data_IF_327025707028
#
_entry.id   IF_327025707028
#
_cell.length_a   1.000
_cell.length_b   1.000
_cell.length_c   1.000
_cell.angle_alpha   90.00
_cell.angle_beta   90.00
_cell.angle_gamma   90.00
#
_symmetry.space_group_name_H-M   'P 1'
#
loop_
_entity.id
_entity.type
_entity.pdbx_description
1 polymer ?
#
# COMPACT_ATOMS: atom_id res chain seq x y z
N UNK A 1 6.51 -12.09 3.07
CA UNK A 1 5.53 -12.74 3.80
C UNK A 1 4.13 -12.75 3.40
N UNK A 2 3.91 -14.34 2.90
CA UNK A 2 2.81 -15.07 2.24
C UNK A 2 1.78 -14.81 3.01
N UNK A 3 0.44 -14.22 3.14
CA UNK A 3 -0.95 -14.40 3.40
C UNK A 3 -1.78 -15.80 3.05
N UNK A 4 -1.65 -16.85 3.98
CA UNK A 4 -2.24 -18.12 3.31
C UNK A 4 -3.72 -18.05 4.12
N UNK A 5 -4.57 -19.58 3.96
CA UNK A 5 -5.43 -19.98 5.07
C UNK A 5 -4.77 -20.49 6.16
N UNK A 6 -4.99 -20.35 6.91
CA UNK A 6 -4.78 -20.77 8.73
C UNK A 6 -5.60 -21.13 9.60
N UNK A 7 -5.83 -22.83 9.92
CA UNK A 7 -7.38 -23.14 10.25
C UNK A 7 -8.45 -22.25 9.44
N UNK A 8 -9.16 -21.79 10.41
CA UNK A 8 -10.30 -20.54 10.32
C UNK A 8 -10.32 -19.68 9.65
N UNK A 9 -9.13 -19.04 9.55
CA UNK A 9 -8.57 -18.14 9.24
C UNK A 9 -8.23 -17.46 7.64
N UNK A 10 -9.33 -16.69 7.01
CA UNK A 10 -8.95 -16.91 5.28
C UNK A 10 -7.25 -16.12 5.33
N UNK A 11 -7.03 -16.19 3.83
CA UNK A 11 -5.96 -14.90 3.83
C UNK A 11 -5.72 -13.82 4.13
N UNK A 12 -7.22 -13.06 4.11
CA UNK A 12 -7.28 -12.05 4.04
C UNK A 12 -7.70 -11.26 4.92
N UNK A 13 -8.73 -12.29 6.14
CA UNK A 13 -7.95 -12.10 7.75
C UNK A 13 -6.81 -12.17 8.67
N UNK A 14 -5.78 -12.84 7.72
CA UNK A 14 -4.59 -12.77 8.25
C UNK A 14 -3.92 -11.31 8.05
N UNK A 15 -3.91 -10.98 6.52
CA UNK A 15 -3.33 -9.87 6.03
C UNK A 15 -3.82 -8.96 7.32
N UNK A 16 -5.22 -8.39 7.26
CA UNK A 16 -6.27 -7.62 8.60
C UNK A 16 -5.38 -7.46 9.75
N UNK A 17 -4.76 -8.69 10.22
CA UNK A 17 -4.44 -9.02 11.62
C UNK A 17 -3.24 -8.44 11.61
N UNK A 18 -2.26 -8.68 10.35
CA UNK A 18 -0.89 -8.00 10.34
C UNK A 18 -1.27 -6.55 10.31
N UNK A 19 -1.71 -6.13 9.75
CA UNK A 19 -2.05 -4.46 8.93
C UNK A 19 -2.23 -3.98 10.48
N UNK A 20 -3.24 -4.19 11.23
CA UNK A 20 -3.64 -3.65 12.46
C UNK A 20 -2.19 -3.59 13.53
N UNK A 21 -1.46 -4.33 13.48
CA UNK A 21 0.03 -3.97 14.00
C UNK A 21 0.39 -2.37 13.66
N UNK A 22 0.46 -2.07 12.37
CA UNK A 22 0.56 -0.81 11.96
C UNK A 22 -0.35 0.30 11.78
N UNK A 23 -1.86 -0.07 11.54
CA UNK A 23 -2.80 0.56 11.69
C UNK A 23 -3.98 -0.72 12.53
N UNK A 24 -4.04 -0.05 13.26
CA UNK A 24 -4.71 -0.27 14.54
C UNK A 24 -6.43 -0.44 14.11
N UNK A 25 -6.91 0.79 13.55
CA UNK A 25 -8.29 1.09 14.00
C UNK A 25 -8.18 0.64 12.48
N UNK A 26 -7.29 0.08 11.46
CA UNK A 26 -7.96 -0.37 10.02
C UNK A 26 -8.80 -1.84 9.97
N UNK A 27 -10.03 -1.39 9.41
CA UNK A 27 -11.17 -2.25 8.52
C UNK A 27 -11.44 -2.38 7.54
N UNK A 28 -11.25 -3.25 6.37
CA UNK A 28 -11.14 -3.52 5.24
C UNK A 28 -13.24 -2.65 5.30
N UNK A 29 -13.30 -2.12 3.76
CA UNK A 29 -14.49 -1.02 3.63
C UNK A 29 -14.79 -0.05 4.51
N UNK A 30 -13.75 0.49 5.49
CA UNK A 30 -13.84 1.83 6.23
C UNK A 30 -13.42 3.03 5.63
N UNK A 31 -14.88 3.51 5.45
CA UNK A 31 -14.54 4.77 4.75
C UNK A 31 -13.62 6.10 4.80
N UNK A 32 -13.14 5.85 6.08
CA UNK A 32 -12.12 6.75 6.59
C UNK A 32 -10.95 6.54 6.34
N UNK A 33 -10.66 5.60 6.01
CA UNK A 33 -9.43 5.27 6.14
C UNK A 33 -8.35 6.02 5.26
N UNK A 34 -8.76 6.90 4.36
CA UNK A 34 -8.55 7.52 2.97
C UNK A 34 -8.07 8.72 3.83
N UNK A 35 -9.43 9.63 4.81
CA UNK A 35 -8.99 11.06 5.16
C UNK A 35 -7.57 10.65 6.39
N UNK A 36 -7.42 9.25 7.18
CA UNK A 36 -6.67 9.03 7.98
C UNK A 36 -5.74 9.42 7.67
N UNK A 37 -4.78 8.71 6.72
CA UNK A 37 -3.80 8.81 6.12
C UNK A 37 -3.15 9.12 4.65
N UNK A 38 -4.46 10.16 4.56
CA UNK A 38 -4.43 10.97 2.84
C UNK A 38 -2.97 12.47 3.22
N UNK A 39 -2.76 12.78 4.42
CA UNK A 39 -1.40 13.83 4.38
C UNK A 39 -0.11 13.00 4.40
N UNK A 40 -0.24 11.33 4.48
CA UNK A 40 0.95 10.56 4.02
C UNK A 40 1.07 10.57 2.41
N UNK A 41 0.21 10.86 1.87
CA UNK A 41 0.80 11.24 0.28
C UNK A 41 2.04 11.03 -0.45
N UNK A 42 2.26 12.49 0.15
CA UNK A 42 3.76 12.34 -0.44
C UNK A 42 4.67 11.47 0.04
N UNK A 43 4.71 11.00 1.17
CA UNK A 43 5.70 10.40 1.53
C UNK A 43 5.36 8.25 1.29
N UNK A 44 4.05 8.23 1.04
CA UNK A 44 4.08 6.95 -0.54
C UNK A 44 4.71 6.76 -1.47
N UNK A 45 4.30 7.72 -2.08
CA UNK A 45 4.85 8.45 -3.05
C UNK A 45 6.42 8.25 -3.46
N UNK A 46 7.13 9.06 -2.29
CA UNK A 46 8.67 8.68 -2.59
C UNK A 46 9.19 7.60 -1.96
N UNK A 47 8.53 6.67 -1.24
CA UNK A 47 8.69 5.06 -1.05
C UNK A 47 8.81 4.51 -1.93
N UNK A 48 7.10 4.36 -3.16
CA UNK A 48 7.16 4.18 -4.09
C UNK A 48 8.26 4.01 -4.96
N UNK A 49 9.08 5.54 -5.29
CA UNK A 49 9.87 5.75 -6.08
C UNK A 49 11.20 4.66 -5.75
N UNK A 50 11.13 4.74 -4.43
CA UNK A 50 12.38 4.14 -3.90
C UNK A 50 12.27 2.55 -3.86
N UNK A 51 10.97 1.91 -4.31
CA UNK A 51 10.96 0.37 -4.24
C UNK A 51 10.98 -0.07 -6.06
N UNK A 52 10.36 0.95 -6.62
CA UNK A 52 10.81 0.96 -7.99
C UNK A 52 12.24 0.86 -8.48
N UNK A 53 13.31 2.08 -8.29
CA UNK A 53 14.40 2.09 -8.28
C UNK A 53 15.23 0.66 -7.95
N UNK A 54 14.63 -0.05 -6.72
CA UNK A 54 14.95 -1.17 -6.03
C UNK A 54 14.92 -2.53 -6.89
N UNK A 55 13.72 -2.69 -7.79
CA UNK A 55 13.23 -3.44 -8.24
C UNK A 55 13.62 -3.39 -9.70
N UNK A 56 13.89 -2.47 -10.35
CA UNK A 56 15.15 -2.12 -11.34
C UNK A 56 16.31 -2.93 -11.00
N UNK A 57 16.76 -2.81 -9.78
CA UNK A 57 19.00 -2.82 -9.71
C UNK A 57 18.49 -4.01 -9.63
N UNK A 58 17.43 -5.08 -8.88
CA UNK A 58 17.36 -6.78 -8.62
C UNK A 58 16.78 -7.30 -9.89
N UNK A 59 16.37 -6.20 -10.86
CA UNK A 59 16.08 -7.09 -12.14
C UNK A 59 14.70 -7.96 -12.35
N UNK A 60 13.94 -7.24 -11.40
CA UNK A 60 12.76 -7.65 -11.06
C UNK A 60 11.50 -6.50 -11.91
N UNK A 61 10.85 -6.44 -13.32
CA UNK A 61 9.89 -6.24 -13.34
C UNK A 61 8.25 -5.65 -12.54
N UNK A 62 7.90 -5.50 -11.46
CA UNK A 62 6.99 -4.90 -10.84
C UNK A 62 5.90 -3.83 -10.67
N UNK A 63 4.80 -4.15 -11.76
CA UNK A 63 4.13 -2.92 -12.14
C UNK A 63 3.20 -2.47 -10.95
N UNK A 64 3.01 -3.42 -9.66
CA UNK A 64 2.82 -2.30 -8.75
C UNK A 64 3.52 -1.09 -7.82
N UNK A 65 4.90 -1.16 -8.31
CA UNK A 65 5.89 -0.28 -8.25
C UNK A 65 5.80 1.05 -8.96
N UNK A 66 5.36 1.20 -9.86
CA UNK A 66 4.55 2.47 -11.08
C UNK A 66 3.53 2.94 -10.60
N UNK A 67 3.19 2.53 -8.91
CA UNK A 67 1.50 2.94 -8.42
C UNK A 67 1.77 4.90 -8.45
N UNK A 68 3.27 5.37 -8.15
CA UNK A 68 3.56 6.83 -7.82
C UNK A 68 3.43 7.40 -9.03
N UNK A 69 2.92 7.01 -10.18
CA UNK A 69 3.19 7.58 -11.57
C UNK A 69 1.64 8.06 -11.94
N UNK A 70 0.36 7.22 -11.17
CA UNK A 70 -0.45 7.71 -11.44
C UNK A 70 -0.78 8.76 -10.09
N UNK A 71 -0.71 8.46 -9.01
CA UNK A 71 -0.87 8.98 -7.93
C UNK A 71 -0.69 9.96 -8.29
N UNK A 72 1.19 10.56 -8.63
CA UNK A 72 1.45 12.23 -8.57
C UNK A 72 0.61 12.77 -9.97
N UNK A 73 0.58 11.80 -11.03
CA UNK A 73 -0.73 12.53 -11.89
C UNK A 73 -1.82 13.08 -10.98
N UNK A 74 -2.68 12.65 -10.58
CA UNK A 74 -4.07 12.88 -10.13
C UNK A 74 -3.97 13.77 -9.03
N UNK A 75 -2.39 13.75 -8.15
CA UNK A 75 -2.29 14.96 -7.10
C UNK A 75 -2.34 16.07 -7.90
N UNK A 76 -1.66 16.17 -9.21
CA UNK A 76 -1.20 17.63 -9.65
C UNK A 76 -2.70 17.83 -10.37
N UNK A 77 -3.58 17.00 -10.95
CA UNK A 77 -5.07 17.72 -11.96
C UNK A 77 -6.06 18.08 -10.40
N UNK A 78 -5.49 18.27 -9.72
CA UNK A 78 -6.33 18.78 -8.39
C UNK A 78 -5.91 20.36 -8.27
N UNK A 79 -4.75 20.81 -8.70
CA UNK A 79 -4.63 22.73 -8.87
C UNK A 79 -4.76 23.10 -9.58
#
# INVERSE_FOLDING_TARGET
MSFVVTGAKSACANLIACLKKYFPAYSKGNADTYNEIKSQTTQAIDRSRQALKQAQENGRDNPSTLMHELVEYLHHLKD
#
